data_IF_876815033915
#
_entry.id   IF_876815033915
#
_cell.length_a   1.000
_cell.length_b   1.000
_cell.length_c   1.000
_cell.angle_alpha   90.00
_cell.angle_beta   90.00
_cell.angle_gamma   90.00
#
_symmetry.space_group_name_H-M   'P 1'
#
loop_
_entity.id
_entity.type
_entity.pdbx_description
1 polymer ?
#
# COMPACT_ATOMS: atom_id res chain seq x y z
N UNK A 1 -8.33 -2.68 -10.31
CA UNK A 1 -7.51 -3.82 -10.85
C UNK A 1 -6.20 -2.29 -11.93
N UNK A 2 -5.42 -2.57 -11.41
CA UNK A 2 -4.36 -1.48 -11.69
C UNK A 2 -4.42 -0.92 -13.81
N UNK A 3 -4.54 -0.05 -14.27
CA UNK A 3 -4.51 0.45 -15.57
C UNK A 3 -3.21 0.03 -16.40
N UNK A 4 -2.39 0.41 -15.45
CA UNK A 4 -0.90 0.77 -16.42
C UNK A 4 0.08 -0.93 -15.57
N UNK A 5 0.71 -1.23 -16.32
CA UNK A 5 1.58 -2.80 -16.07
C UNK A 5 2.90 -2.39 -15.29
N UNK A 6 3.06 -1.13 -15.60
CA UNK A 6 4.36 -0.75 -14.38
C UNK A 6 4.29 0.47 -13.41
N UNK A 7 4.67 0.30 -12.49
CA UNK A 7 4.50 1.21 -11.88
C UNK A 7 5.96 2.21 -11.75
N UNK A 8 5.55 3.40 -11.20
CA UNK A 8 6.79 4.22 -10.50
C UNK A 8 6.95 4.13 -9.00
N UNK A 9 8.22 4.17 -8.63
CA UNK A 9 8.59 4.29 -7.49
C UNK A 9 10.12 4.64 -7.77
N UNK A 10 10.36 5.81 -6.76
CA UNK A 10 11.55 7.10 -6.16
C UNK A 10 12.17 7.25 -7.95
N UNK A 11 11.16 7.42 -8.75
CA UNK A 11 11.59 8.21 -10.48
C UNK A 11 11.90 7.16 -11.23
N UNK A 12 12.25 5.95 -11.12
CA UNK A 12 11.96 4.69 -11.81
C UNK A 12 10.90 3.76 -12.03
N UNK A 13 10.77 3.60 -13.21
CA UNK A 13 9.56 2.53 -13.65
C UNK A 13 9.85 0.78 -13.98
N UNK A 14 9.33 0.03 -13.06
CA UNK A 14 9.35 -1.23 -13.03
C UNK A 14 8.19 -1.52 -13.73
N UNK A 15 8.71 -2.70 -14.15
CA UNK A 15 7.14 -3.98 -14.22
C UNK A 15 6.68 -4.74 -13.04
N UNK A 16 5.57 -4.87 -13.32
CA UNK A 16 4.43 -5.56 -12.27
C UNK A 16 4.89 -6.94 -12.38
N UNK A 17 5.69 -7.55 -11.42
CA UNK A 17 5.42 -8.98 -11.68
C UNK A 17 4.51 -10.09 -10.94
N UNK A 18 3.76 -9.50 -10.02
CA UNK A 18 2.65 -10.15 -9.04
C UNK A 18 2.30 -8.69 -8.24
N UNK A 19 1.15 -9.54 -7.60
CA UNK A 19 0.32 -8.82 -6.60
C UNK A 19 0.33 -10.04 -5.07
N UNK A 20 0.56 -8.44 -4.13
CA UNK A 20 0.23 -9.06 -2.49
C UNK A 20 -1.23 -9.89 -2.56
N UNK A 21 -1.59 -10.10 -1.73
CA UNK A 21 -3.14 -10.30 -0.82
C UNK A 21 -3.47 -8.85 -0.59
N UNK A 22 -5.13 -9.30 -0.83
CA UNK A 22 -5.22 -7.65 -0.58
C UNK A 22 -5.22 -7.63 0.81
N UNK A 23 -4.87 -6.42 1.08
CA UNK A 23 -4.64 -5.82 2.56
C UNK A 23 -5.81 -4.57 3.12
N UNK A 24 -5.75 -4.16 4.28
CA UNK A 24 -7.21 -3.40 4.99
C UNK A 24 -5.77 -2.63 5.60
N UNK A 25 -6.15 -1.59 6.06
CA UNK A 25 -6.16 -0.52 6.73
C UNK A 25 -7.05 -0.16 7.18
N UNK A 26 -6.80 0.40 8.78
CA UNK A 26 -7.78 0.91 9.51
C UNK A 26 -7.38 2.60 9.44
N UNK A 27 -8.49 3.76 9.38
CA UNK A 27 -8.63 4.56 8.99
C UNK A 27 -8.89 5.72 10.03
N UNK A 28 -8.95 6.93 10.13
CA UNK A 28 -9.59 7.62 11.11
C UNK A 28 -11.13 7.61 10.55
N UNK A 29 -11.68 7.31 11.96
CA UNK A 29 -13.49 7.12 11.72
C UNK A 29 -13.71 9.23 11.33
N UNK A 30 -14.93 8.95 10.25
CA UNK A 30 -15.63 10.21 9.89
C UNK A 30 -17.08 9.77 10.22
N UNK A 31 -17.75 10.48 10.61
CA UNK A 31 -18.85 10.78 11.29
C UNK A 31 -19.44 9.67 11.57
N UNK A 32 -18.67 9.28 12.59
CA UNK A 32 -19.34 7.84 13.70
C UNK A 32 -19.20 6.56 12.78
N UNK A 33 -18.67 6.82 11.52
CA UNK A 33 -18.90 5.78 10.59
C UNK A 33 -17.19 5.19 10.51
N UNK A 34 -16.91 3.73 10.79
CA UNK A 34 -15.84 2.57 10.75
C UNK A 34 -15.52 2.88 9.30
N UNK A 35 -13.73 4.13 9.09
CA UNK A 35 -13.59 4.29 7.29
C UNK A 35 -12.03 2.70 7.51
N UNK A 36 -12.55 2.02 6.36
CA UNK A 36 -11.46 1.08 6.22
C UNK A 36 -11.20 1.28 4.79
N UNK A 37 -9.91 1.16 4.86
CA UNK A 37 -9.29 1.40 3.02
C UNK A 37 -8.44 0.05 2.77
N UNK A 38 -9.10 -0.57 1.92
CA UNK A 38 -8.31 -1.68 1.19
C UNK A 38 -7.91 -1.76 -0.07
N UNK A 39 -6.89 -1.97 -0.20
CA UNK A 39 -5.61 -2.29 -1.50
C UNK A 39 -5.04 -3.46 -1.80
N UNK A 40 -5.14 -3.73 -2.82
CA UNK A 40 -3.54 -5.03 -3.30
C UNK A 40 -2.57 -4.21 -3.58
N UNK A 41 -1.77 -4.28 -3.10
CA UNK A 41 0.01 -3.83 -3.25
C UNK A 41 0.69 -4.64 -4.52
N UNK A 42 1.20 -3.86 -5.66
CA UNK A 42 1.77 -4.17 -6.88
C UNK A 42 3.80 -4.66 -6.05
N UNK A 43 4.02 -6.12 -6.26
CA UNK A 43 5.13 -6.36 -5.91
C UNK A 43 6.11 -6.32 -7.26
N UNK A 44 7.17 -5.61 -7.54
CA UNK A 44 8.71 -5.40 -8.29
C UNK A 44 9.56 -5.59 -8.18
N UNK A 45 10.52 -5.98 -8.84
CA UNK A 45 12.12 -6.68 -9.04
C UNK A 45 12.84 -5.06 -9.24
N UNK A 46 13.69 -5.35 -8.14
CA UNK A 46 14.74 -4.27 -8.17
C UNK A 46 16.02 -4.96 -8.01
N UNK A 47 17.19 -5.35 -9.05
CA UNK A 47 18.15 -5.99 -8.91
C UNK A 47 18.55 -7.15 -8.60
N UNK A 48 17.54 -8.06 -8.92
CA UNK A 48 17.05 -9.38 -8.09
C UNK A 48 16.47 -9.56 -7.07
N UNK A 49 16.18 -8.36 -5.91
CA UNK A 49 15.16 -8.79 -4.81
C UNK A 49 13.63 -8.22 -5.45
N UNK A 50 12.76 -9.05 -4.51
CA UNK A 50 11.36 -8.24 -5.02
C UNK A 50 10.64 -7.41 -4.19
N UNK A 51 10.57 -6.36 -4.12
CA UNK A 51 10.15 -5.15 -3.13
C UNK A 51 8.57 -5.42 -3.65
N UNK A 52 7.46 -5.19 -2.62
CA UNK A 52 6.39 -4.44 -2.69
C UNK A 52 6.27 -2.94 -2.76
N UNK A 53 5.63 -2.70 -3.35
CA UNK A 53 5.06 -1.16 -3.85
C UNK A 53 5.25 -0.17 -2.10
N UNK A 54 5.66 0.64 -1.55
CA UNK A 54 5.82 1.11 -0.85
C UNK A 54 4.36 1.95 -0.91
N UNK A 55 2.94 2.16 0.23
CA UNK A 55 2.10 2.72 0.64
C UNK A 55 2.26 4.27 1.50
N UNK A 56 1.55 4.77 0.50
CA UNK A 56 2.29 6.24 1.13
C UNK A 56 1.59 6.27 2.65
N UNK A 57 0.54 5.75 2.42
CA UNK A 57 -0.49 6.10 3.95
C UNK A 57 -0.34 5.36 5.33
N UNK A 58 0.74 4.18 5.06
CA UNK A 58 0.88 3.55 5.78
C UNK A 58 2.19 2.82 5.89
N UNK A 59 2.70 2.41 7.33
CA UNK A 59 4.27 2.39 7.39
C UNK A 59 4.30 0.37 7.17
N UNK A 60 5.66 0.14 6.36
CA UNK A 60 5.36 -0.82 6.18
C UNK A 60 5.73 -2.16 7.46
N UNK A 61 3.69 -3.18 7.01
CA UNK A 61 3.42 -4.21 7.55
C UNK A 61 2.18 -3.25 8.68
N UNK A 62 2.79 -2.33 8.61
CA UNK A 62 1.17 -1.08 9.08
C UNK A 62 -0.34 -1.79 9.02
N UNK A 63 -1.27 -2.30 9.81
CA UNK A 63 -2.56 -1.85 9.37
C UNK A 63 -3.64 -1.20 10.09
N UNK A 64 -2.68 0.07 10.48
CA UNK A 64 -3.58 1.24 9.94
C UNK A 64 -2.62 2.38 9.08
N UNK A 65 -3.24 3.40 9.28
CA UNK A 65 -3.58 4.43 8.07
C UNK A 65 -2.77 5.93 8.98
N UNK A 66 -1.47 6.22 8.47
CA UNK A 66 -1.11 7.77 9.07
C UNK A 66 -1.85 8.68 10.19
N UNK A 67 -3.15 9.09 9.75
CA UNK A 67 -4.40 9.28 10.04
C UNK A 67 -4.72 8.84 11.57
N UNK A 68 -4.58 7.54 11.68
CA UNK A 68 -5.58 6.58 12.64
C UNK A 68 -4.29 7.20 14.29
N UNK A 69 -5.30 8.03 14.68
CA UNK A 69 -4.82 7.99 16.05
C UNK A 69 -3.60 6.47 16.92
N UNK A 70 -2.85 6.66 17.04
CA UNK A 70 -2.27 5.95 18.15
C UNK A 70 -2.48 5.65 19.31
N UNK A 71 -3.02 4.86 19.78
CA UNK A 71 -3.37 4.94 21.03
C UNK A 71 -2.01 5.07 21.96
N UNK A 72 -1.77 5.94 22.78
CA UNK A 72 -0.50 6.75 23.50
C UNK A 72 -0.77 5.92 24.90
#
# INVERSE_FOLDING_TARGET
KYRHPTIKVDGNEFPILDFRHERSWRHLDMWQYKTVLEATIPRYRDGGKVKSVPVPWALPNSRLSWLMEKKR
#
